data_IF_201841534750
#
_entry.id   IF_201841534750
#
_cell.length_a   1.000
_cell.length_b   1.000
_cell.length_c   1.000
_cell.angle_alpha   90.00
_cell.angle_beta   90.00
_cell.angle_gamma   90.00
#
_symmetry.space_group_name_H-M   'P 1'
#
loop_
_entity.id
_entity.type
_entity.pdbx_description
1 polymer ?
#
# COMPACT_ATOMS: atom_id res chain seq x y z
N UNK A 1 70.69 -65.21 1.03
CA UNK A 1 69.54 -64.12 0.70
C UNK A 1 70.53 -62.97 0.46
N UNK A 2 70.14 -62.58 -0.72
CA UNK A 2 71.17 -61.60 -1.44
C UNK A 2 70.63 -60.25 -1.21
N UNK A 3 71.83 -59.24 -0.53
CA UNK A 3 72.06 -58.00 -0.12
C UNK A 3 70.92 -57.33 -0.69
N UNK A 4 70.93 -57.19 -2.25
CA UNK A 4 69.88 -56.58 -2.79
C UNK A 4 68.19 -56.77 -2.98
N UNK A 5 67.94 -58.14 -2.23
CA UNK A 5 66.96 -58.54 -2.19
C UNK A 5 66.54 -57.56 -0.55
N UNK A 6 67.32 -57.65 0.48
CA UNK A 6 66.85 -57.01 1.54
C UNK A 6 66.91 -55.31 1.76
N UNK A 7 67.74 -55.06 0.86
CA UNK A 7 67.45 -53.63 0.72
C UNK A 7 65.88 -53.20 -0.09
N UNK A 8 65.68 -54.05 -1.27
CA UNK A 8 64.33 -53.81 -1.61
C UNK A 8 63.21 -54.39 -1.03
N UNK A 9 63.29 -55.29 -0.10
CA UNK A 9 62.53 -55.74 1.15
C UNK A 9 61.92 -54.44 1.98
N UNK A 10 63.39 -54.01 2.61
CA UNK A 10 63.53 -52.49 3.49
C UNK A 10 62.50 -51.57 2.69
N UNK A 11 62.82 -51.31 1.58
CA UNK A 11 61.81 -50.59 0.43
C UNK A 11 60.84 -50.64 0.45
N UNK A 12 60.23 -51.86 -0.03
CA UNK A 12 59.13 -52.04 0.13
C UNK A 12 57.73 -52.05 1.36
N UNK A 13 58.89 -52.63 2.32
CA UNK A 13 58.05 -52.27 3.68
C UNK A 13 58.36 -51.04 4.02
N UNK A 14 58.97 -50.00 4.08
CA UNK A 14 58.97 -48.76 4.10
C UNK A 14 57.88 -47.91 3.40
N UNK A 15 57.81 -48.55 2.30
CA UNK A 15 56.87 -47.51 1.52
C UNK A 15 55.22 -48.19 1.38
N UNK A 16 55.68 -49.35 2.10
CA UNK A 16 54.01 -49.68 3.04
C UNK A 16 53.50 -49.01 3.83
N UNK A 17 54.19 -48.89 4.60
CA UNK A 17 54.07 -48.19 6.28
C UNK A 17 54.18 -46.56 6.06
N UNK A 18 54.69 -46.19 4.99
CA UNK A 18 54.78 -44.82 5.00
C UNK A 18 53.43 -44.30 4.20
N UNK A 19 52.75 -45.08 3.05
CA UNK A 19 52.04 -45.35 2.67
C UNK A 19 50.10 -45.50 2.93
N UNK A 20 50.75 -46.44 4.18
CA UNK A 20 49.25 -47.25 5.29
C UNK A 20 49.35 -45.95 5.95
N UNK A 21 50.23 -45.30 6.99
CA UNK A 21 50.07 -44.02 8.17
C UNK A 21 49.84 -43.29 7.59
N UNK A 22 49.97 -42.48 6.46
CA UNK A 22 49.42 -41.40 5.90
C UNK A 22 48.00 -41.57 5.37
N UNK A 23 47.28 -43.11 4.87
CA UNK A 23 45.81 -42.82 4.55
C UNK A 23 45.23 -43.15 5.78
N UNK A 24 45.76 -43.83 6.59
CA UNK A 24 45.44 -44.17 8.42
C UNK A 24 45.49 -42.45 8.87
N UNK A 25 45.94 -41.69 8.43
CA UNK A 25 46.06 -40.06 8.88
C UNK A 25 44.99 -38.89 8.76
N UNK A 26 45.08 -39.80 7.17
CA UNK A 26 43.69 -38.44 6.22
C UNK A 26 42.40 -39.41 6.56
N UNK A 27 42.07 -40.60 7.20
CA UNK A 27 40.74 -41.52 7.37
C UNK A 27 40.48 -40.67 9.09
N UNK A 28 41.36 -40.47 9.17
CA UNK A 28 41.58 -39.76 10.78
C UNK A 28 40.80 -38.60 11.25
N UNK A 29 41.28 -37.84 10.14
CA UNK A 29 41.01 -36.77 10.06
C UNK A 29 38.89 -36.42 9.94
N UNK A 30 38.44 -37.63 9.26
CA UNK A 30 37.17 -37.64 9.44
C UNK A 30 36.47 -38.47 10.20
N UNK A 31 36.78 -39.69 10.43
CA UNK A 31 36.56 -40.71 11.69
C UNK A 31 37.45 -40.88 12.73
N UNK A 32 37.09 -41.39 13.93
CA UNK A 32 35.51 -41.57 14.28
C UNK A 32 34.69 -40.16 14.44
N UNK A 33 33.61 -40.50 14.14
CA UNK A 33 32.60 -39.67 14.57
C UNK A 33 32.33 -38.75 16.12
N UNK A 34 32.41 -40.00 16.51
CA UNK A 34 31.93 -39.97 18.23
C UNK A 34 33.97 -40.06 19.10
N UNK A 35 33.90 -39.49 20.22
CA UNK A 35 34.55 -39.74 20.76
C UNK A 35 35.02 -41.38 21.57
N UNK A 36 35.81 -42.01 21.58
CA UNK A 36 35.78 -43.28 21.90
C UNK A 36 36.81 -43.65 23.49
N UNK A 37 36.50 -44.10 24.24
CA UNK A 37 36.93 -44.39 25.84
C UNK A 37 37.23 -45.59 25.79
N UNK A 38 38.74 -45.85 26.60
CA UNK A 38 39.29 -46.88 26.53
C UNK A 38 39.91 -46.82 27.79
N UNK A 39 39.87 -47.83 28.80
CA UNK A 39 39.93 -47.69 30.01
C UNK A 39 39.70 -46.00 30.91
N UNK A 40 38.53 -45.87 30.50
CA UNK A 40 37.81 -44.46 31.56
C UNK A 40 38.65 -43.32 31.19
N UNK A 41 39.78 -43.51 30.40
CA UNK A 41 40.74 -42.18 29.21
C UNK A 41 39.98 -42.69 27.71
N UNK A 42 40.49 -40.78 27.78
CA UNK A 42 39.46 -40.39 26.03
C UNK A 42 40.92 -41.15 25.41
N UNK A 43 40.51 -41.60 24.34
CA UNK A 43 41.54 -42.19 23.25
C UNK A 43 42.10 -40.45 22.23
N UNK A 44 43.27 -40.35 22.12
CA UNK A 44 43.93 -39.03 21.84
C UNK A 44 43.33 -39.31 20.47
N UNK A 45 43.38 -38.19 19.79
CA UNK A 45 42.94 -37.60 18.23
C UNK A 45 41.10 -38.26 17.69
N UNK A 46 40.14 -38.63 18.82
CA UNK A 46 38.56 -39.24 18.68
C UNK A 46 38.01 -38.18 19.12
N UNK A 47 37.37 -37.60 18.62
CA UNK A 47 36.63 -37.84 16.89
C UNK A 47 37.68 -36.87 16.56
N UNK A 48 37.38 -37.31 15.37
CA UNK A 48 37.97 -36.60 14.04
C UNK A 48 38.50 -35.39 14.10
N UNK A 49 39.26 -34.49 13.65
CA UNK A 49 39.66 -33.06 13.63
C UNK A 49 38.03 -32.54 12.62
N UNK A 50 37.60 -33.00 11.99
CA UNK A 50 36.74 -32.37 11.28
C UNK A 50 35.28 -32.37 11.79
N UNK A 51 34.31 -33.66 12.34
CA UNK A 51 33.75 -33.23 13.33
C UNK A 51 33.90 -32.41 14.89
N UNK A 52 35.25 -32.30 15.37
CA UNK A 52 35.35 -31.29 16.90
C UNK A 52 34.72 -29.89 15.90
N UNK A 53 35.54 -29.67 14.78
CA UNK A 53 35.05 -28.45 14.40
C UNK A 53 33.91 -28.01 13.41
N UNK A 54 33.42 -29.09 13.31
CA UNK A 54 31.48 -28.49 12.54
C UNK A 54 31.20 -27.21 13.25
N UNK A 55 30.70 -26.98 14.29
CA UNK A 55 30.36 -25.78 14.72
C UNK A 55 30.85 -24.68 14.10
N UNK A 56 32.16 -24.43 14.81
CA UNK A 56 33.51 -23.22 14.27
C UNK A 56 33.22 -23.19 12.57
N UNK A 57 33.36 -24.38 11.65
CA UNK A 57 33.41 -24.64 10.84
C UNK A 57 31.41 -23.86 9.99
N UNK A 58 30.79 -23.97 10.61
CA UNK A 58 29.47 -23.74 10.31
C UNK A 58 28.84 -22.22 10.64
N UNK A 59 29.80 -21.57 11.53
CA UNK A 59 29.63 -20.41 12.07
C UNK A 59 30.45 -19.55 11.02
N UNK A 60 31.89 -20.15 10.76
CA UNK A 60 32.36 -19.16 9.58
C UNK A 60 31.71 -19.39 8.54
N UNK A 61 31.26 -20.37 7.85
CA UNK A 61 30.51 -20.51 6.49
C UNK A 61 29.59 -19.70 6.55
N UNK A 62 28.66 -19.17 7.86
CA UNK A 62 27.29 -18.40 7.76
C UNK A 62 27.82 -17.20 7.22
N UNK A 63 28.49 -16.76 8.11
CA UNK A 63 29.39 -15.36 8.35
C UNK A 63 29.47 -14.81 6.80
N UNK A 64 30.30 -16.20 6.04
CA UNK A 64 31.16 -15.95 4.89
C UNK A 64 29.83 -15.22 3.61
N UNK A 65 28.71 -16.05 4.00
CA UNK A 65 27.97 -16.02 2.72
C UNK A 65 26.47 -15.06 3.18
N UNK A 66 26.83 -14.58 4.58
CA UNK A 66 26.30 -13.20 4.54
C UNK A 66 26.78 -11.96 3.95
N UNK A 67 27.85 -12.15 4.69
CA UNK A 67 28.90 -10.72 3.91
C UNK A 67 28.77 -10.72 3.11
N UNK A 68 29.14 -11.79 1.73
CA UNK A 68 29.35 -11.73 0.19
C UNK A 68 28.40 -12.40 -0.48
N UNK A 69 27.69 -13.20 -0.12
CA UNK A 69 26.30 -13.36 -1.39
C UNK A 69 25.12 -12.82 -0.85
N UNK A 70 24.60 -12.64 0.31
CA UNK A 70 23.59 -11.92 0.68
C UNK A 70 23.51 -11.14 1.41
N UNK A 71 24.27 -9.98 0.58
CA UNK A 71 24.61 -8.34 0.85
C UNK A 71 23.94 -7.88 0.53
N UNK A 72 23.08 -6.27 1.37
CA UNK A 72 22.51 -5.52 1.00
C UNK A 72 22.13 -5.07 -0.20
N UNK A 73 23.31 -4.76 -0.66
CA UNK A 73 23.43 -4.29 -2.23
C UNK A 73 22.88 -5.64 -3.35
N UNK A 74 23.26 -6.54 -2.94
CA UNK A 74 23.22 -7.84 -3.79
C UNK A 74 21.44 -7.90 -3.60
N UNK A 75 21.18 -8.13 -2.89
CA UNK A 75 19.56 -8.39 -2.78
C UNK A 75 18.91 -6.82 -3.00
N UNK A 76 19.05 -5.67 -3.03
CA UNK A 76 18.55 -4.22 -3.73
C UNK A 76 18.65 -4.54 -5.10
N UNK A 77 19.40 -4.97 -6.19
CA UNK A 77 20.15 -5.06 -7.21
C UNK A 77 18.97 -6.22 -7.75
N UNK A 78 19.04 -7.10 -7.16
CA UNK A 78 18.27 -8.81 -7.63
C UNK A 78 16.77 -7.69 -7.75
N UNK A 79 16.15 -7.48 -6.46
CA UNK A 79 14.58 -6.45 -6.32
C UNK A 79 14.27 -5.61 -7.10
N UNK A 80 15.35 -5.19 -7.75
CA UNK A 80 15.77 -3.91 -9.03
C UNK A 80 15.56 -4.27 -10.43
N UNK A 81 15.79 -5.60 -10.61
CA UNK A 81 15.88 -6.58 -11.87
C UNK A 81 14.92 -6.15 -13.16
N UNK A 82 14.83 -5.53 -13.77
CA UNK A 82 13.26 -5.67 -14.84
C UNK A 82 12.74 -6.99 -15.09
N UNK A 83 13.95 -7.85 -15.29
CA UNK A 83 13.23 -9.52 -15.32
C UNK A 83 12.51 -9.37 -14.13
N UNK A 84 12.74 -9.50 -12.65
CA UNK A 84 11.93 -10.43 -11.82
C UNK A 84 10.44 -9.42 -11.27
N UNK A 85 10.56 -7.47 -12.08
CA UNK A 85 9.78 -6.88 -12.34
C UNK A 85 8.42 -7.34 -13.08
N UNK A 86 9.19 -8.26 -14.22
CA UNK A 86 8.39 -8.28 -15.62
C UNK A 86 7.22 -9.65 -14.54
N UNK A 87 8.47 -10.22 -14.11
CA UNK A 87 7.91 -12.18 -13.32
C UNK A 87 7.20 -11.89 -12.59
N UNK A 88 7.09 -10.74 -11.67
CA UNK A 88 6.01 -10.37 -10.50
C UNK A 88 5.04 -10.22 -11.30
N UNK A 89 4.88 -8.92 -12.26
CA UNK A 89 4.21 -8.10 -12.83
C UNK A 89 3.14 -9.10 -13.38
N UNK A 90 3.63 -10.33 -14.43
CA UNK A 90 2.89 -11.30 -14.95
C UNK A 90 1.90 -12.23 -13.60
N UNK A 91 2.85 -12.81 -13.01
CA UNK A 91 2.48 -13.30 -11.72
C UNK A 91 0.74 -12.64 -11.16
N UNK A 92 1.16 -11.70 -10.84
CA UNK A 92 -0.08 -10.66 -10.06
C UNK A 92 -1.28 -10.62 -11.37
N UNK A 93 -0.87 -10.23 -12.39
CA UNK A 93 -1.72 -10.07 -13.81
C UNK A 93 -2.63 -11.29 -13.55
N UNK A 94 -1.95 -12.75 -13.79
CA UNK A 94 -2.33 -14.35 -14.02
C UNK A 94 -3.49 -13.86 -12.90
N UNK A 95 -2.72 -13.59 -11.40
CA UNK A 95 -3.47 -13.95 -9.82
C UNK A 95 -4.85 -13.53 -10.35
N UNK A 96 -4.75 -12.12 -11.02
CA UNK A 96 -5.88 -11.05 -10.81
C UNK A 96 -6.82 -11.85 -11.82
N UNK A 97 -6.28 -12.27 -12.90
CA UNK A 97 -6.75 -12.58 -14.11
C UNK A 97 -8.24 -14.08 -13.71
N UNK A 98 -7.29 -14.78 -12.27
CA UNK A 98 -8.10 -15.96 -12.08
C UNK A 98 -8.96 -15.40 -10.91
N UNK A 99 -8.80 -14.44 -10.45
CA UNK A 99 -10.04 -13.75 -9.19
C UNK A 99 -11.14 -13.07 -9.98
N UNK A 100 -11.31 -12.54 -11.14
CA UNK A 100 -11.64 -11.76 -11.77
C UNK A 100 -12.87 -13.15 -12.27
N UNK A 101 -12.56 -14.11 -12.42
CA UNK A 101 -13.60 -15.10 -12.78
C UNK A 101 -13.90 -15.42 -11.52
N UNK A 102 -13.62 -15.22 -10.29
CA UNK A 102 -14.71 -15.40 -9.14
C UNK A 102 -15.95 -14.32 -8.60
N UNK A 103 -17.14 -15.08 -7.72
CA UNK A 103 -17.88 -13.86 -7.47
C UNK A 103 -17.72 -13.71 -6.10
N UNK A 104 -16.22 -13.25 -5.71
CA UNK A 104 -16.42 -12.48 -4.48
C UNK A 104 -16.62 -11.10 -4.02
N UNK A 105 -17.50 -11.19 -3.40
CA UNK A 105 -18.02 -9.35 -2.45
C UNK A 105 -16.65 -9.03 -1.27
N UNK A 106 -16.84 -7.64 -1.87
CA UNK A 106 -15.68 -6.77 -0.62
C UNK A 106 -15.91 -7.10 0.56
N UNK A 107 -17.12 -7.54 0.96
CA UNK A 107 -17.30 -7.66 2.29
C UNK A 107 -16.81 -9.29 2.43
N UNK A 108 -17.03 -10.15 2.11
CA UNK A 108 -16.73 -11.84 1.77
C UNK A 108 -14.72 -11.52 2.14
N UNK A 109 -13.89 -10.68 0.86
CA UNK A 109 -12.79 -10.30 1.04
C UNK A 109 -12.24 -9.80 1.91
N UNK A 110 -12.82 -8.78 2.30
CA UNK A 110 -12.16 -8.17 3.52
C UNK A 110 -12.82 -8.83 5.13
N UNK A 111 -13.60 -9.77 5.02
CA UNK A 111 -13.56 -10.79 6.16
C UNK A 111 -12.62 -11.76 6.21
N UNK A 112 -12.35 -11.96 5.16
CA UNK A 112 -11.14 -13.26 4.91
C UNK A 112 -9.58 -12.83 5.00
N UNK A 113 -9.57 -11.15 4.99
CA UNK A 113 -8.17 -10.56 5.71
C UNK A 113 -8.66 -10.39 7.33
N UNK A 114 -9.27 -10.96 8.13
CA UNK A 114 -10.05 -10.53 9.62
C UNK A 114 -10.43 -9.14 10.10
N UNK A 115 -11.39 -8.70 9.02
CA UNK A 115 -11.83 -7.12 8.81
C UNK A 115 -12.98 -8.01 9.10
N UNK A 116 -13.95 -7.99 10.12
CA UNK A 116 -15.22 -8.00 9.97
C UNK A 116 -16.33 -6.37 10.22
N UNK A 117 -17.14 -6.33 10.20
CA UNK A 117 -18.02 -5.32 9.74
C UNK A 117 -17.23 -4.35 8.80
N UNK A 118 -16.66 -4.63 7.81
CA UNK A 118 -15.64 -3.78 7.06
C UNK A 118 -16.49 -2.80 6.24
N UNK A 119 -17.58 -2.95 5.67
CA UNK A 119 -18.64 -2.03 5.43
C UNK A 119 -18.98 -0.77 6.05
N UNK A 120 -19.01 -0.89 7.62
CA UNK A 120 -19.60 0.37 8.45
C UNK A 120 -18.43 0.75 8.94
N UNK A 121 -17.19 -0.02 9.27
CA UNK A 121 -15.75 0.80 9.27
C UNK A 121 -15.03 1.48 8.42
N UNK A 122 -15.30 0.89 7.06
CA UNK A 122 -14.73 2.19 5.84
C UNK A 122 -15.70 3.27 5.82
N UNK A 123 -17.48 2.78 6.09
CA UNK A 123 -18.21 4.05 5.79
C UNK A 123 -17.62 5.19 7.28
N UNK A 124 -17.64 5.03 8.08
CA UNK A 124 -17.37 5.44 9.56
C UNK A 124 -15.71 6.27 9.21
N UNK A 125 -14.75 5.51 8.62
CA UNK A 125 -13.65 6.33 8.16
C UNK A 125 -13.61 7.64 7.20
N UNK A 126 -14.72 7.04 5.71
CA UNK A 126 -15.12 7.91 4.67
C UNK A 126 -15.10 9.18 5.25
N UNK A 127 -16.39 8.68 6.02
CA UNK A 127 -17.41 9.96 6.97
C UNK A 127 -16.51 10.97 7.89
N UNK A 128 -15.57 10.11 8.39
CA UNK A 128 -14.77 11.18 9.60
C UNK A 128 -13.05 11.98 8.15
N UNK A 129 -13.17 11.30 7.48
CA UNK A 129 -11.99 11.63 6.13
C UNK A 129 -12.22 12.86 5.28
N UNK A 130 -14.05 12.86 4.67
CA UNK A 130 -14.51 13.90 4.56
C UNK A 130 -14.99 15.02 4.88
N UNK A 131 -15.65 14.91 6.33
CA UNK A 131 -15.64 15.67 7.02
C UNK A 131 -14.44 16.31 7.48
N UNK A 132 -13.18 16.13 7.85
CA UNK A 132 -11.65 16.45 7.52
C UNK A 132 -11.82 17.43 6.46
N UNK A 133 -11.76 16.80 5.31
CA UNK A 133 -11.22 17.37 4.33
C UNK A 133 -12.03 18.59 3.66
N UNK A 134 -12.73 18.47 4.08
CA UNK A 134 -14.45 19.65 3.61
C UNK A 134 -13.76 20.63 5.02
N UNK A 135 -13.74 20.43 6.10
CA UNK A 135 -13.33 22.02 6.92
C UNK A 135 -12.25 22.12 6.17
N UNK A 136 -11.20 21.02 6.13
CA UNK A 136 -9.72 21.49 5.92
C UNK A 136 -10.02 22.43 4.55
N UNK A 137 -10.75 22.41 3.66
CA UNK A 137 -11.00 23.21 2.47
C UNK A 137 -11.33 24.12 2.19
N UNK A 138 -12.52 24.36 3.28
CA UNK A 138 -13.14 25.59 4.19
C UNK A 138 -12.59 26.30 4.51
N UNK A 139 -11.38 25.77 5.31
CA UNK A 139 -10.82 26.76 6.27
C UNK A 139 -9.17 27.46 5.24
N UNK A 140 -8.95 26.43 4.26
CA UNK A 140 -7.92 26.86 3.69
C UNK A 140 -7.83 28.10 2.03
N UNK A 141 -9.07 28.15 1.99
CA UNK A 141 -10.34 28.34 0.63
C UNK A 141 -10.58 29.36 1.33
N UNK A 142 -10.91 29.92 2.44
CA UNK A 142 -11.21 31.56 3.01
C UNK A 142 -11.59 32.57 2.21
N UNK A 143 -10.09 32.46 1.90
CA UNK A 143 -10.36 34.24 0.79
C UNK A 143 -10.33 33.78 -0.58
N UNK A 144 -10.74 32.89 -0.59
CA UNK A 144 -10.93 32.50 -2.21
C UNK A 144 -12.63 33.25 -3.04
N UNK A 145 -12.50 33.54 -3.78
CA UNK A 145 -13.97 34.16 -4.36
C UNK A 145 -14.77 33.00 -4.99
N UNK A 146 -16.19 33.28 -4.51
CA UNK A 146 -16.84 31.85 -5.43
C UNK A 146 -17.11 31.85 -6.09
N UNK A 147 -16.65 32.92 -7.10
CA UNK A 147 -16.66 32.53 -8.58
C UNK A 147 -15.42 31.63 -9.03
N UNK A 148 -14.61 31.61 -8.43
CA UNK A 148 -13.45 30.33 -8.58
C UNK A 148 -13.60 28.75 -8.16
N UNK A 149 -14.61 28.85 -7.25
CA UNK A 149 -15.25 27.42 -6.81
C UNK A 149 -16.15 26.59 -7.62
N UNK A 150 -16.88 27.61 -8.20
CA UNK A 150 -17.94 27.12 -9.00
C UNK A 150 -17.55 26.80 -10.68
N UNK A 151 -17.71 25.41 -10.93
CA UNK A 151 -17.44 24.88 -12.11
C UNK A 151 -17.83 25.85 -13.55
N UNK A 152 -16.90 25.89 -14.47
CA UNK A 152 -17.84 26.67 -15.72
C UNK A 152 -19.53 26.26 -16.24
N UNK A 153 -19.21 24.74 -15.92
CA UNK A 153 -20.81 24.47 -16.63
C UNK A 153 -22.13 24.80 -15.10
N UNK A 154 -21.45 24.90 -14.65
CA UNK A 154 -22.56 25.15 -13.36
C UNK A 154 -23.49 26.39 -13.60
N UNK A 155 -22.39 27.41 -13.90
CA UNK A 155 -22.55 28.71 -14.14
C UNK A 155 -23.22 28.79 -15.68
N UNK A 156 -23.45 28.00 -16.51
CA UNK A 156 -23.70 28.18 -17.58
C UNK A 156 -25.25 27.60 -17.52
N UNK A 157 -25.67 26.73 -16.80
CA UNK A 157 -26.66 25.98 -15.80
C UNK A 157 -27.25 27.62 -15.58
N UNK A 158 -26.89 27.76 -14.25
CA UNK A 158 -27.76 28.64 -13.76
C UNK A 158 -27.99 30.16 -14.49
N UNK A 159 -27.08 30.70 -15.84
CA UNK A 159 -27.92 31.21 -16.49
C UNK A 159 -28.90 31.18 -17.45
N UNK A 160 -29.12 29.78 -17.80
CA UNK A 160 -30.09 29.49 -18.67
C UNK A 160 -31.51 28.94 -17.50
N UNK A 161 -30.87 28.74 -16.43
CA UNK A 161 -32.10 28.02 -14.70
C UNK A 161 -32.48 29.81 -14.42
N UNK A 162 -32.31 30.57 -14.05
CA UNK A 162 -32.22 32.13 -13.80
C UNK A 162 -33.62 32.21 -14.15
N UNK A 163 -34.12 32.47 -15.94
CA UNK A 163 -35.02 33.39 -16.18
C UNK A 163 -36.33 31.91 -15.48
N UNK A 164 -36.39 30.86 -15.44
CA UNK A 164 -37.33 30.13 -15.05
C UNK A 164 -37.63 30.11 -13.77
N UNK A 165 -36.48 30.48 -13.05
CA UNK A 165 -36.95 30.98 -11.32
C UNK A 165 -37.30 32.34 -11.78
N UNK A 166 -37.25 33.44 -11.89
CA UNK A 166 -38.12 34.30 -12.08
C UNK A 166 -39.74 34.28 -12.67
N UNK A 167 -39.83 33.37 -13.74
CA UNK A 167 -40.79 32.56 -14.00
C UNK A 167 -41.61 32.19 -13.01
N UNK A 168 -41.24 31.35 -12.41
CA UNK A 168 -42.06 30.95 -10.56
C UNK A 168 -41.79 31.49 -10.10
N UNK A 169 -41.07 32.86 -9.23
CA UNK A 169 -41.16 33.88 -8.59
C UNK A 169 -42.23 34.63 -9.32
N UNK A 170 -43.02 35.24 -9.94
CA UNK A 170 -43.50 36.15 -10.82
C UNK A 170 -45.10 35.30 -10.36
N UNK A 171 -44.86 34.13 -11.04
CA UNK A 171 -46.19 33.41 -11.20
C UNK A 171 -46.94 32.92 -9.18
N UNK A 172 -45.77 32.37 -8.46
CA UNK A 172 -46.12 32.39 -7.08
C UNK A 172 -47.06 34.36 -6.63
N UNK A 173 -46.14 35.12 -6.94
CA UNK A 173 -46.27 36.59 -6.62
C UNK A 173 -47.88 37.01 -6.95
N UNK A 174 -48.49 36.48 -8.51
CA UNK A 174 -49.41 36.88 -9.09
C UNK A 174 -50.41 35.76 -8.85
N UNK A 175 -50.40 34.84 -8.19
CA UNK A 175 -50.84 33.79 -7.05
C UNK A 175 -51.59 34.46 -6.12
N UNK A 176 -50.32 34.76 -5.49
CA UNK A 176 -50.56 35.52 -3.90
C UNK A 176 -51.23 36.95 -3.82
N UNK A 177 -50.92 37.25 -5.07
CA UNK A 177 -51.64 38.95 -4.59
C UNK A 177 -53.24 39.02 -5.77
N UNK A 178 -53.78 37.62 -6.27
CA UNK A 178 -54.56 37.28 -6.57
C UNK A 178 -55.88 36.50 -5.27
N UNK A 179 -54.64 36.05 -4.52
CA UNK A 179 -55.80 35.58 -3.58
C UNK A 179 -56.70 36.14 -2.64
N UNK A 180 -57.38 35.65 -1.61
CA UNK A 180 -57.93 36.25 -0.97
C UNK A 180 -57.15 36.70 0.40
N UNK A 181 -56.01 35.95 0.25
CA UNK A 181 -54.86 36.55 1.81
C UNK A 181 -54.42 37.51 1.22
N UNK A 182 -54.00 37.60 -0.08
CA UNK A 182 -53.58 39.08 -0.78
C UNK A 182 -54.17 40.50 -1.24
N UNK A 183 -55.85 39.66 -0.93
CA UNK A 183 -56.63 40.78 -1.06
C UNK A 183 -56.78 41.70 0.35
N UNK A 184 -56.64 40.34 1.43
CA UNK A 184 -56.97 41.01 3.43
C UNK A 184 -55.76 41.94 3.30
N UNK A 185 -54.34 41.10 2.93
CA UNK A 185 -52.94 42.06 3.28
C UNK A 185 -53.13 43.65 2.88
N UNK A 186 -53.39 43.82 1.46
CA UNK A 186 -53.37 45.03 0.58
C UNK A 186 -54.54 46.02 1.37
N UNK A 187 -55.78 45.08 1.70
CA UNK A 187 -56.72 46.19 2.52
C UNK A 187 -55.87 46.42 3.76
N UNK A 188 -55.47 45.61 4.50
CA UNK A 188 -54.38 46.24 5.99
C UNK A 188 -53.48 46.84 5.71
N UNK A 189 -52.52 47.03 4.62
CA UNK A 189 -51.59 47.87 4.03
C UNK A 189 -51.94 49.40 3.71
N UNK A 190 -53.58 49.35 2.95
CA UNK A 190 -54.10 50.78 2.79
C UNK A 190 -54.77 51.85 3.63
N UNK A 191 -55.32 50.60 4.99
CA UNK A 191 -55.61 51.01 6.38
C UNK A 191 -54.58 51.49 6.98
N UNK A 192 -53.20 50.79 7.37
CA UNK A 192 -52.22 51.37 8.11
C UNK A 192 -51.54 52.72 7.32
N UNK A 193 -51.44 52.72 5.97
CA UNK A 193 -51.31 53.83 5.32
C UNK A 193 -51.94 55.05 5.82
N UNK A 194 -53.42 55.19 5.42
CA UNK A 194 -54.18 56.06 5.60
C UNK A 194 -54.40 56.48 7.24
N UNK A 195 -53.74 55.43 8.18
CA UNK A 195 -53.46 55.64 9.42
C UNK A 195 -52.37 56.00 9.76
N UNK A 196 -51.63 55.95 9.32
CA UNK A 196 -49.33 56.29 9.10
C UNK A 196 -50.09 58.10 9.13
N UNK A 197 -50.65 58.55 7.99
CA UNK A 197 -50.37 59.73 7.15
C UNK A 197 -51.33 60.68 8.17
N UNK A 198 -51.85 60.45 9.26
CA UNK A 198 -52.38 61.24 10.54
C UNK A 198 -53.60 62.42 9.79
N UNK A 199 -53.88 63.50 9.62
CA UNK A 199 -54.78 64.35 10.00
C UNK A 199 -55.26 63.98 8.25
N UNK A 200 -53.91 64.30 7.24
CA UNK A 200 -54.58 63.91 5.79
C UNK A 200 -55.26 62.51 5.16
N UNK A 201 -54.39 61.85 5.91
CA UNK A 201 -55.21 60.02 5.90
C UNK A 201 -56.53 59.84 6.09
N UNK A 202 -56.73 59.98 7.17
CA UNK A 202 -57.99 60.61 8.13
C UNK A 202 -59.31 60.64 6.84
N UNK A 203 -59.00 62.08 6.19
CA UNK A 203 -59.79 62.50 5.20
C UNK A 203 -59.72 62.07 4.33
N UNK A 204 -58.63 61.46 3.57
CA UNK A 204 -58.59 60.60 2.44
C UNK A 204 -59.64 59.09 2.68
N UNK A 205 -59.26 58.58 3.61
CA UNK A 205 -60.58 57.77 3.92
C UNK A 205 -61.91 57.84 4.04
N UNK A 206 -62.58 59.32 3.73
CA UNK A 206 -63.79 59.64 3.53
C UNK A 206 -64.60 59.57 2.08
N UNK A 207 -63.23 59.59 1.41
CA UNK A 207 -63.51 60.27 -0.04
C UNK A 207 -62.96 58.71 -0.89
N UNK A 208 -62.30 57.75 -0.49
CA UNK A 208 -61.64 56.43 -0.78
C UNK A 208 -62.02 55.32 0.09
N UNK A 209 -63.21 54.51 -0.79
CA UNK A 209 -63.47 53.37 -0.53
C UNK A 209 -61.83 52.63 -0.61
N UNK A 210 -61.75 51.82 0.79
CA UNK A 210 -61.02 51.06 1.08
C UNK A 210 -61.02 49.50 -0.07
N UNK A 211 -62.30 49.34 0.22
CA UNK A 211 -62.30 48.24 -0.48
C UNK A 211 -62.61 47.90 -1.77
N UNK A 212 -62.72 48.80 -2.69
CA UNK A 212 -62.76 49.09 -4.18
C UNK A 212 -61.48 49.58 -4.27
N UNK A 213 -60.72 50.37 -3.65
CA UNK A 213 -59.30 50.94 -3.74
C UNK A 213 -58.32 49.55 -3.77
N UNK A 214 -58.85 48.75 -2.90
CA UNK A 214 -57.82 47.66 -2.99
C UNK A 214 -58.05 46.55 -3.78
N UNK A 215 -59.14 46.11 -4.24
CA UNK A 215 -59.52 45.66 -5.39
C UNK A 215 -58.88 46.12 -6.74
N UNK A 216 -59.35 47.75 -6.94
CA UNK A 216 -57.99 48.09 -8.12
C UNK A 216 -56.58 48.09 -7.97
N UNK A 217 -56.16 48.36 -6.88
CA UNK A 217 -54.42 48.02 -6.78
C UNK A 217 -54.18 46.46 -6.61
N UNK A 218 -55.08 45.83 -6.43
CA UNK A 218 -54.59 44.40 -6.84
C UNK A 218 -54.73 43.69 -8.53
N UNK A 219 -55.92 45.06 -8.73
CA UNK A 219 -55.67 44.22 -10.44
C UNK A 219 -54.77 44.76 -11.27
N UNK A 220 -54.16 46.06 -10.66
CA UNK A 220 -52.87 46.74 -11.47
C UNK A 220 -52.09 46.11 -11.26
N UNK A 221 -51.92 45.54 -10.08
CA UNK A 221 -50.54 45.07 -9.29
C UNK A 221 -50.65 43.43 -9.73
N UNK A 222 -51.73 42.94 -10.17
CA UNK A 222 -51.61 41.49 -11.26
C UNK A 222 -50.91 41.64 -12.56
N UNK A 223 -51.25 42.88 -12.81
CA UNK A 223 -50.90 43.37 -14.59
C UNK A 223 -50.05 43.66 -14.63
N UNK A 224 -49.40 44.39 -13.61
CA UNK A 224 -47.84 44.86 -13.45
C UNK A 224 -46.77 43.57 -13.12
N UNK A 225 -47.48 42.78 -12.31
CA UNK A 225 -46.48 41.41 -12.42
C UNK A 225 -45.99 40.75 -13.46
N UNK A 226 -47.23 40.59 -14.10
CA UNK A 226 -47.15 39.77 -15.49
C UNK A 226 -46.93 40.57 -16.10
N UNK A 227 -46.44 41.74 -16.27
CA UNK A 227 -45.76 42.41 -17.50
C UNK A 227 -44.57 41.96 -17.98
N UNK A 228 -44.12 41.59 -19.14
CA UNK A 228 -42.56 41.25 -19.36
C UNK A 228 -41.41 42.22 -19.03
N UNK A 229 -41.81 43.49 -18.94
CA UNK A 229 -40.69 44.33 -17.66
C UNK A 229 -40.94 44.25 -16.49
N UNK A 230 -41.62 43.61 -15.90
CA UNK A 230 -41.28 43.31 -14.52
C UNK A 230 -40.94 42.51 -14.26
N UNK A 231 -41.03 41.30 -15.23
CA UNK A 231 -40.04 39.70 -15.45
C UNK A 231 -38.67 40.00 -16.04
N UNK A 232 -39.11 40.94 -16.63
CA UNK A 232 -36.54 41.20 -16.87
C UNK A 232 -36.43 41.73 -16.24
N UNK A 233 -37.11 42.67 -15.61
CA UNK A 233 -36.49 43.40 -14.45
C UNK A 233 -35.88 42.46 -12.86
N UNK A 234 -37.25 41.68 -12.56
CA UNK A 234 -36.74 40.93 -11.44
C UNK A 234 -35.39 39.90 -11.95
N UNK A 235 -35.90 39.23 -13.19
CA UNK A 235 -34.16 38.81 -13.83
C UNK A 235 -32.80 39.25 -13.52
N UNK A 236 -32.79 40.52 -14.02
CA UNK A 236 -32.08 41.69 -14.03
C UNK A 236 -31.16 41.75 -12.65
N UNK A 237 -32.39 41.91 -11.74
CA UNK A 237 -32.18 42.24 -10.20
C UNK A 237 -31.34 40.60 -9.57
N UNK A 238 -31.97 38.91 -10.18
CA UNK A 238 -31.74 38.17 -9.45
C UNK A 238 -30.39 37.96 -10.21
N UNK A 239 -30.30 38.26 -11.28
CA UNK A 239 -28.67 38.08 -12.24
C UNK A 239 -27.78 38.79 -11.20
N UNK A 240 -27.47 40.07 -10.88
CA UNK A 240 -27.05 40.53 -10.67
C UNK A 240 -26.60 40.62 -9.10
N UNK A 241 -27.45 39.80 -8.39
CA UNK A 241 -27.33 39.54 -6.92
C UNK A 241 -26.74 38.29 -6.88
N UNK A 242 -26.76 37.49 -8.27
CA UNK A 242 -25.84 36.57 -8.17
C UNK A 242 -24.42 36.52 -8.73
N UNK A 243 -24.48 37.30 -9.16
CA UNK A 243 -23.14 37.90 -9.81
C UNK A 243 -22.17 38.90 -8.11
N UNK A 244 -23.35 39.55 -7.11
CA UNK A 244 -22.48 39.89 -5.97
C UNK A 244 -22.25 39.02 -5.21
N UNK A 245 -22.84 38.08 -5.61
CA UNK A 245 -22.93 36.79 -4.73
C UNK A 245 -21.19 35.56 -5.15
N UNK A 246 -21.37 35.91 -5.87
CA UNK A 246 -19.85 35.17 -7.05
C UNK A 246 -18.64 35.32 -6.67
N UNK A 247 -19.14 37.04 -6.42
CA UNK A 247 -17.60 38.17 -6.19
C UNK A 247 -16.97 37.88 -4.85
N UNK A 248 -18.05 37.52 -3.58
CA UNK A 248 -17.66 37.71 -2.67
C UNK A 248 -16.95 36.10 -2.02
N UNK A 249 -16.36 36.55 -1.02
CA UNK A 249 -15.31 35.15 -0.34
C UNK A 249 -15.95 33.96 0.18
N UNK A 250 -15.01 33.25 0.42
CA UNK A 250 -16.32 31.76 1.04
C UNK A 250 -16.17 32.36 2.70
N UNK A 251 -15.58 32.95 2.95
CA UNK A 251 -15.52 33.22 4.33
C UNK A 251 -17.03 34.74 4.86
N UNK A 252 -17.25 35.52 3.81
CA UNK A 252 -18.21 36.19 4.36
C UNK A 252 -19.64 35.62 3.99
N UNK A 253 -19.53 34.44 3.24
CA UNK A 253 -21.07 33.35 2.67
C UNK A 253 -20.94 31.96 3.63
N UNK A 254 -20.16 31.78 4.59
CA UNK A 254 -20.06 30.88 5.50
C UNK A 254 -19.47 31.26 6.59
N UNK A 255 -19.95 31.75 7.61
CA UNK A 255 -19.01 32.17 8.89
C UNK A 255 -18.39 30.33 9.46
N UNK A 256 -17.38 31.07 10.09
CA UNK A 256 -16.37 29.62 10.25
C UNK A 256 -17.18 29.22 11.25
N UNK A 257 -18.15 29.81 12.23
CA UNK A 257 -18.95 29.01 13.38
C UNK A 257 -20.05 27.56 12.38
N UNK A 258 -20.46 28.34 11.92
CA UNK A 258 -21.54 26.98 11.05
C UNK A 258 -20.67 26.05 9.61
N UNK A 259 -19.27 26.69 9.93
CA UNK A 259 -18.36 25.64 8.88
C UNK A 259 -18.60 24.09 8.91
N UNK A 260 -18.15 23.64 10.23
CA UNK A 260 -18.44 22.28 10.56
C UNK A 260 -19.78 21.61 10.64
N UNK A 261 -20.63 22.08 10.98
CA UNK A 261 -22.06 21.96 10.84
C UNK A 261 -22.55 22.17 9.35
N UNK A 262 -22.30 22.74 8.34
CA UNK A 262 -22.52 21.98 7.18
C UNK A 262 -21.38 21.23 6.44
N UNK A 263 -20.00 21.22 6.55
CA UNK A 263 -19.41 20.24 6.59
C UNK A 263 -20.00 18.32 6.85
N UNK A 264 -20.22 17.99 8.08
CA UNK A 264 -21.56 17.49 8.73
C UNK A 264 -22.51 17.04 7.40
N UNK A 265 -23.28 18.18 7.40
CA UNK A 265 -24.38 17.90 6.92
C UNK A 265 -24.25 17.74 5.27
N UNK A 266 -23.22 17.95 4.66
CA UNK A 266 -22.49 17.95 3.52
C UNK A 266 -21.92 16.19 2.99
N UNK A 267 -21.69 16.21 4.10
CA UNK A 267 -21.00 14.54 4.12
C UNK A 267 -22.11 13.68 4.39
N UNK A 268 -22.92 13.63 5.64
CA UNK A 268 -23.70 12.81 5.74
C UNK A 268 -25.22 12.42 4.48
N UNK A 269 -25.39 13.62 3.85
CA UNK A 269 -26.29 13.41 2.37
C UNK A 269 -25.01 12.81 1.28
N UNK A 270 -24.33 12.90 1.05
CA UNK A 270 -23.03 12.24 0.40
C UNK A 270 -23.22 10.67 0.70
N UNK A 271 -23.16 11.01 1.92
CA UNK A 271 -22.93 9.10 2.04
C UNK A 271 -24.52 8.66 2.07
N UNK A 272 -25.43 9.21 2.35
CA UNK A 272 -26.64 8.93 1.73
C UNK A 272 -26.68 8.41 0.64
N UNK A 273 -26.53 9.75 -0.45
CA UNK A 273 -26.77 9.20 -1.30
C UNK A 273 -25.72 8.34 -2.32
N UNK A 274 -24.86 7.92 -1.84
CA UNK A 274 -23.89 6.99 -1.87
C UNK A 274 -24.40 5.76 -2.04
N UNK A 275 -24.11 4.30 -2.46
CA UNK A 275 -25.19 3.37 -2.34
C UNK A 275 -24.28 2.03 -2.20
N UNK A 276 -23.26 2.60 -0.62
CA UNK A 276 -22.49 1.40 0.00
C UNK A 276 -22.75 0.39 -0.01
N UNK A 277 -23.76 0.37 0.69
CA UNK A 277 -24.92 -1.51 0.56
C UNK A 277 -24.40 -1.98 -0.57
N UNK A 278 -25.01 -1.77 -1.83
CA UNK A 278 -24.69 -2.71 -2.80
C UNK A 278 -23.62 -2.81 -3.48
N UNK A 279 -22.89 -1.85 -2.90
CA UNK A 279 -21.23 -1.55 -3.53
C UNK A 279 -19.97 -2.75 -2.96
N UNK A 280 -20.53 -3.17 -1.42
CA UNK A 280 -19.93 -4.15 -0.02
C UNK A 280 -20.74 -5.42 -0.58
N UNK A 281 -21.84 -5.52 -1.28
CA UNK A 281 -22.52 -6.88 -1.46
C UNK A 281 -22.64 -7.38 -2.71
N UNK A 282 -22.51 -6.17 -4.11
CA UNK A 282 -22.22 -6.58 -4.65
C UNK A 282 -20.61 -7.44 -5.28
N UNK A 283 -20.43 -8.76 -6.35
CA UNK A 283 -19.22 -9.07 -6.61
C UNK A 283 -18.22 -7.84 -7.45
N UNK A 284 -17.13 -8.05 -6.35
CA UNK A 284 -16.13 -6.58 -6.70
C UNK A 284 -16.06 -6.55 -8.85
N UNK A 285 -15.75 -8.26 -9.32
CA UNK A 285 -15.39 -7.78 -10.48
C UNK A 285 -16.77 -7.23 -11.34
N UNK A 286 -17.74 -7.28 -10.89
CA UNK A 286 -18.77 -6.27 -11.70
C UNK A 286 -18.58 -4.94 -11.84
N UNK A 287 -17.66 -4.12 -10.61
CA UNK A 287 -17.49 -3.12 -10.91
C UNK A 287 -15.87 -3.21 -11.40
N UNK A 288 -15.07 -4.05 -11.13
CA UNK A 288 -13.46 -3.93 -11.33
C UNK A 288 -13.37 -4.54 -13.34
N UNK A 289 -14.42 -4.79 -13.94
CA UNK A 289 -14.12 -4.97 -15.46
C UNK A 289 -14.51 -3.95 -16.27
N UNK A 290 -14.99 -3.20 -15.73
CA UNK A 290 -14.85 -1.66 -16.87
C UNK A 290 -13.22 -0.92 -16.34
N UNK A 291 -12.62 -1.31 -15.78
CA UNK A 291 -11.11 -0.99 -15.23
C UNK A 291 -10.63 -1.66 -15.20
N UNK A 292 -10.83 -3.48 -15.89
CA UNK A 292 -9.55 -4.32 -16.10
C UNK A 292 -8.62 -4.30 -17.01
N UNK A 293 -8.37 -3.43 -18.11
CA UNK A 293 -7.70 -3.28 -18.97
C UNK A 293 -6.58 -1.82 -18.20
N UNK A 294 -7.08 -1.03 -17.62
CA UNK A 294 -6.30 0.03 -17.17
C UNK A 294 -5.53 -0.61 -15.69
N UNK A 295 -6.25 -1.71 -14.91
CA UNK A 295 -5.59 -2.04 -13.67
C UNK A 295 -4.15 -2.63 -14.67
N UNK A 296 -4.80 -4.00 -15.38
CA UNK A 296 -3.69 -4.54 -16.16
C UNK A 296 -2.31 -3.54 -16.07
N UNK A 297 -2.60 -2.97 -16.97
CA UNK A 297 -1.38 -2.23 -17.82
C UNK A 297 -1.26 -1.10 -17.20
N UNK A 298 -1.93 -0.49 -16.00
CA UNK A 298 -1.05 0.51 -15.25
C UNK A 298 -1.57 0.25 -13.81
N UNK A 299 -1.89 -0.01 -13.22
CA UNK A 299 -2.05 0.09 -11.69
C UNK A 299 -1.49 -1.22 -11.50
N UNK A 300 -1.19 -2.51 -11.75
CA UNK A 300 -0.77 -3.45 -11.64
C UNK A 300 1.15 -3.62 -11.87
N UNK A 301 1.77 -2.83 -12.90
CA UNK A 301 3.05 -2.99 -13.03
C UNK A 301 3.40 -1.52 -12.12
N UNK A 302 2.41 -0.49 -12.16
CA UNK A 302 3.05 0.53 -10.81
C UNK A 302 3.23 0.21 -9.68
N UNK A 303 1.93 -0.60 -9.29
CA UNK A 303 1.94 -1.11 -7.48
C UNK A 303 3.17 -1.98 -7.71
N UNK A 304 3.55 -2.87 -8.53
CA UNK A 304 4.63 -3.94 -8.18
C UNK A 304 6.19 -2.70 -8.26
N UNK A 305 6.00 -1.91 -9.07
CA UNK A 305 7.41 -1.45 -9.06
C UNK A 305 7.69 -0.30 -7.63
N UNK A 306 6.07 0.32 -7.36
CA UNK A 306 6.17 0.79 -5.90
C UNK A 306 6.60 0.14 -4.96
N UNK A 307 6.21 -1.30 -4.83
CA UNK A 307 6.27 -2.43 -3.54
C UNK A 307 7.79 -3.07 -3.54
N UNK A 308 7.87 -3.34 -5.07
CA UNK A 308 9.57 -3.35 -5.13
C UNK A 308 11.11 -2.43 -4.64
N UNK A 309 10.22 -1.36 -4.81
CA UNK A 309 11.35 -0.27 -4.44
C UNK A 309 11.32 0.00 -3.23
N UNK A 310 9.74 0.08 -2.86
CA UNK A 310 10.04 -0.11 -1.22
C UNK A 310 10.85 -1.00 -0.30
N UNK A 311 10.50 -2.45 -0.61
CA UNK A 311 10.76 -3.40 -0.60
C UNK A 311 12.49 -3.51 -0.63
N UNK A 312 13.14 -2.79 -1.74
CA UNK A 312 14.56 -2.91 -1.78
C UNK A 312 14.99 -1.86 -1.11
N UNK A 313 14.64 -0.46 -1.14
CA UNK A 313 15.09 0.67 0.12
C UNK A 313 15.13 0.22 1.84
N UNK A 314 13.76 -0.26 2.38
CA UNK A 314 14.07 -1.26 3.40
C UNK A 314 14.68 -2.71 3.11
N UNK A 315 15.64 -3.18 2.80
CA UNK A 315 16.03 -4.73 2.49
C UNK A 315 17.29 -5.19 3.33
N UNK A 316 18.13 -3.63 3.98
CA UNK A 316 19.15 -3.57 5.24
C UNK A 316 18.77 -4.17 5.96
N UNK A 317 17.57 -3.58 6.49
CA UNK A 317 16.47 -3.33 8.22
C UNK A 317 16.17 -4.92 8.02
N UNK A 318 15.35 -5.64 6.81
CA UNK A 318 14.79 -6.77 7.26
C UNK A 318 15.83 -7.61 7.17
N UNK A 319 17.13 -7.58 6.28
CA UNK A 319 18.14 -8.95 6.08
C UNK A 319 18.90 -8.83 7.48
N UNK A 320 19.13 -7.44 8.34
CA UNK A 320 19.57 -7.80 9.33
C UNK A 320 18.72 -8.33 10.57
N UNK A 321 17.48 -8.07 10.55
CA UNK A 321 16.11 -8.40 11.55
C UNK A 321 16.08 -10.29 11.38
N UNK A 322 16.25 -10.79 9.70
CA UNK A 322 16.71 -12.16 9.84
C UNK A 322 17.42 -12.67 10.33
N UNK A 323 18.29 -12.24 10.51
CA UNK A 323 19.41 -13.18 11.50
C UNK A 323 19.82 -14.51 10.25
N UNK A 324 20.24 -14.29 9.36
CA UNK A 324 20.14 -15.09 8.07
C UNK A 324 22.13 -15.93 8.60
N UNK A 325 22.42 -15.16 9.10
CA UNK A 325 23.79 -15.68 9.74
C UNK A 325 23.73 -17.02 10.58
N UNK A 326 22.74 -16.93 11.61
CA UNK A 326 22.30 -17.96 12.29
C UNK A 326 21.30 -18.64 11.68
N UNK A 327 20.31 -18.93 10.65
CA UNK A 327 19.93 -19.25 9.83
C UNK A 327 20.58 -20.77 9.02
N UNK A 328 21.70 -20.17 8.39
CA UNK A 328 23.01 -20.77 7.65
C UNK A 328 23.50 -21.71 8.41
N UNK A 329 24.08 -21.06 9.59
CA UNK A 329 24.78 -21.89 10.52
C UNK A 329 23.71 -22.88 11.54
N UNK A 330 22.53 -22.99 11.61
CA UNK A 330 21.98 -24.19 11.96
C UNK A 330 21.03 -25.05 10.51
N UNK A 331 21.72 -24.49 9.62
CA UNK A 331 21.34 -25.13 8.30
C UNK A 331 22.17 -26.17 7.95
N UNK A 332 23.39 -25.51 8.35
CA UNK A 332 24.99 -26.36 8.32
C UNK A 332 25.16 -27.31 9.43
N UNK A 333 24.97 -27.06 10.64
CA UNK A 333 24.77 -28.11 11.47
C UNK A 333 23.50 -28.72 11.39
N UNK A 334 22.73 -28.95 10.52
CA UNK A 334 21.90 -30.23 10.10
C UNK A 334 22.80 -31.32 9.60
N UNK A 335 23.40 -30.68 8.63
CA UNK A 335 24.29 -31.99 7.51
C UNK A 335 24.60 -32.98 8.58
N UNK A 336 24.63 -33.99 8.11
CA UNK A 336 25.07 -35.05 8.64
C UNK A 336 27.02 -35.27 8.60
N UNK A 337 27.41 -36.40 9.63
CA UNK A 337 29.09 -36.17 9.22
C UNK A 337 29.15 -36.45 7.74
N UNK A 338 28.88 -38.10 7.98
CA UNK A 338 29.21 -38.40 6.57
C UNK A 338 29.16 -38.04 5.35
N UNK A 339 28.17 -36.85 5.21
CA UNK A 339 27.55 -35.58 4.03
C UNK A 339 29.04 -34.30 4.36
N UNK A 340 29.57 -34.01 5.25
CA UNK A 340 30.54 -33.54 5.57
C UNK A 340 32.19 -33.75 4.97
N UNK A 341 32.05 -35.22 5.03
CA UNK A 341 32.82 -35.97 4.53
C UNK A 341 33.32 -36.24 3.24
N UNK A 342 31.85 -36.49 2.48
CA UNK A 342 31.95 -36.76 1.58
C UNK A 342 32.14 -35.47 0.56
N UNK A 343 31.22 -33.87 1.33
CA UNK A 343 32.12 -33.13 0.42
C UNK A 343 33.19 -32.80 -0.13
N UNK A 344 34.15 -32.43 1.43
CA UNK A 344 35.53 -32.31 1.45
C UNK A 344 36.25 -33.91 1.01
N UNK A 345 35.73 -34.95 0.76
CA UNK A 345 36.24 -35.52 0.09
C UNK A 345 36.27 -35.70 -1.65
N UNK A 346 35.07 -35.14 -1.87
CA UNK A 346 35.29 -35.20 -3.31
C UNK A 346 35.50 -33.87 -3.89
N UNK A 347 35.65 -32.75 -3.19
CA UNK A 347 36.74 -31.64 -3.34
C UNK A 347 38.40 -31.87 -3.31
N UNK A 348 38.39 -32.45 -2.63
CA UNK A 348 40.09 -32.44 -2.39
C UNK A 348 40.92 -34.28 -2.03
N UNK A 349 39.75 -35.00 -2.96
CA UNK A 349 39.99 -36.44 -2.75
C UNK A 349 41.20 -36.79 -3.39
N UNK A 350 41.67 -35.93 -4.55
CA UNK A 350 42.85 -36.31 -5.05
C UNK A 350 44.28 -35.50 -4.99
N UNK A 351 44.20 -34.47 -4.04
CA UNK A 351 44.97 -34.11 -3.20
C UNK A 351 45.43 -34.70 -2.18
N UNK A 352 44.32 -35.35 -1.40
CA UNK A 352 44.75 -36.34 -0.36
C UNK A 352 45.34 -37.80 -1.26
N UNK A 353 45.14 -38.21 -2.24
CA UNK A 353 45.83 -39.50 -2.37
C UNK A 353 47.09 -39.15 -2.92
N UNK A 354 47.29 -38.22 -3.41
CA UNK A 354 49.15 -37.01 -3.76
C UNK A 354 49.69 -37.64 -2.58
N UNK A 355 48.94 -36.86 -1.57
CA UNK A 355 50.22 -36.99 -0.06
C UNK A 355 49.97 -38.67 0.59
N UNK A 356 49.19 -39.41 0.41
CA UNK A 356 49.56 -40.80 0.38
C UNK A 356 50.40 -41.49 -0.68
N UNK A 357 50.75 -40.99 -1.48
CA UNK A 357 51.59 -41.71 -2.48
C UNK A 357 52.83 -41.13 -2.28
N UNK A 358 52.98 -39.47 -2.00
CA UNK A 358 54.53 -39.37 -1.17
C UNK A 358 54.70 -39.64 -0.21
N UNK A 359 53.88 -39.92 0.60
CA UNK A 359 54.50 -40.42 1.76
C UNK A 359 54.75 -42.15 1.43
N UNK A 360 54.60 -43.01 0.88
CA UNK A 360 54.49 -44.03 -0.07
C UNK A 360 56.05 -43.98 -0.10
N UNK A 361 56.70 -43.25 -1.37
CA UNK A 361 57.69 -42.46 -1.89
C UNK A 361 58.76 -42.35 -1.28
N UNK A 362 58.35 -41.60 -0.06
CA UNK A 362 59.47 -41.49 0.76
C UNK A 362 59.76 -42.33 2.22
N UNK A 363 59.13 -43.01 2.49
CA UNK A 363 59.03 -44.42 3.11
C UNK A 363 59.87 -45.68 2.06
N UNK A 364 59.13 -45.39 0.99
CA UNK A 364 60.71 -46.10 0.34
C UNK A 364 61.87 -45.72 0.14
N UNK A 365 62.20 -44.72 0.24
CA UNK A 365 63.33 -44.41 0.53
C UNK A 365 64.12 -43.85 1.72
N UNK A 366 63.48 -43.74 2.62
CA UNK A 366 64.24 -44.06 4.09
C UNK A 366 64.31 -45.33 4.47
N UNK A 367 63.53 -47.05 4.12
CA UNK A 367 63.83 -47.96 3.96
C UNK A 367 64.78 -48.32 2.99
N UNK A 368 65.10 -47.69 1.85
CA UNK A 368 66.51 -48.12 1.26
C UNK A 368 67.78 -47.64 2.13
N UNK A 369 67.35 -46.42 3.03
CA UNK A 369 68.98 -45.56 3.72
C UNK A 369 68.97 -46.83 4.57
N UNK A 370 67.80 -47.33 5.15
CA UNK A 370 68.20 -48.22 6.48
C UNK A 370 68.22 -49.59 5.86
N UNK A 371 68.11 -49.85 4.44
CA UNK A 371 68.77 -51.15 4.37
C UNK A 371 70.03 -51.01 3.75
N UNK A 372 70.44 -50.12 3.38
CA UNK A 372 72.11 -49.19 3.14
C UNK A 372 72.96 -49.48 4.31
N UNK A 373 72.02 -48.74 5.69
CA UNK A 373 72.48 -48.54 7.02
C UNK A 373 72.97 -50.22 7.65
N UNK A 374 71.86 -50.89 7.69
CA UNK A 374 72.02 -52.36 8.13
C UNK A 374 73.02 -53.43 7.54
N UNK A 375 73.56 -52.77 6.87
CA UNK A 375 74.98 -53.71 6.05
C UNK A 375 76.10 -53.69 6.73
N UNK A 376 76.03 -52.49 7.28
CA UNK A 376 77.38 -51.66 7.90
C UNK A 376 77.57 -51.52 10.03
N UNK A 377 75.83 -52.70 10.26
CA UNK A 377 75.92 -52.88 11.25
C UNK A 377 75.87 -54.45 11.42
#
# INVERSE_FOLDING_TARGET
>A
MSVLFTILLMAVIGGFIGAMTNYIAIRMLFRPYKAIYLFNKRLPFTPGLIPKRRDELAKHIGKVVVSHLLTEDAIRARLLDENLQKEITDTITKMFHEKMQLETTPNELLHHFGYENAEIRSMAWIEKTMEKEINHFLATKKTTKMSDLIPAMLESELTTKLPHVTERITSKMALFVASEEGKIQIKQMLQNFFEEHGKMGSMARMFINVESFSEKIQQEGLKLINQEDTKNLINQLLTTEWKNFEAKELEELIPTEKQAHLAGQLTSELIQAFPHEKLFNQPIQVILRNYETTIIEKVIPFAVERMLDFVATHSAEIVERMDLAKLVETQIATFSLPEIEKLVVEISGRELKMITYLGGILGGFIGIIQGVLAMWI
#
